data_IF_103212230704
#
_entry.id   IF_103212230704
#
_cell.length_a   1.000
_cell.length_b   1.000
_cell.length_c   1.000
_cell.angle_alpha   90.00
_cell.angle_beta   90.00
_cell.angle_gamma   90.00
#
_symmetry.space_group_name_H-M   'P 1'
#
loop_
_entity.id
_entity.type
_entity.pdbx_description
1 polymer ?
#
# COMPACT_ATOMS: atom_id res chain seq x y z
N UNK A 1 -17.33 6.98 26.67
CA UNK A 1 -16.50 6.52 25.75
C UNK A 1 -15.72 5.28 25.80
N UNK A 2 -15.38 4.70 25.17
CA UNK A 2 -14.66 3.35 25.06
C UNK A 2 -13.73 2.97 23.57
N UNK A 3 -12.48 2.94 23.79
CA UNK A 3 -11.55 2.59 22.93
C UNK A 3 -10.92 1.16 23.14
N UNK A 4 -10.78 -0.02 22.10
CA UNK A 4 -10.80 -1.18 22.38
C UNK A 4 -9.85 -1.70 21.00
N UNK A 5 -8.69 -2.28 21.90
CA UNK A 5 -7.97 -2.59 20.07
C UNK A 5 -7.84 -4.18 20.78
N UNK A 6 -8.14 -4.42 19.26
CA UNK A 6 -8.13 -6.13 18.89
C UNK A 6 -6.35 -6.15 18.22
N UNK A 7 -5.76 -6.58 19.31
CA UNK A 7 -4.44 -6.63 18.52
C UNK A 7 -3.97 -8.52 18.22
N UNK A 8 -4.04 -8.85 17.03
CA UNK A 8 -3.57 -10.16 16.56
C UNK A 8 -2.06 -10.25 16.52
N UNK A 9 -1.67 -11.84 17.11
CA UNK A 9 -0.13 -12.18 17.07
C UNK A 9 0.12 -12.43 14.92
N UNK A 10 0.93 -12.22 15.00
CA UNK A 10 1.60 -12.07 13.25
C UNK A 10 0.53 -11.19 12.74
N UNK A 11 -0.06 -10.03 12.58
CA UNK A 11 -0.88 -9.31 11.83
C UNK A 11 -0.10 -7.96 11.67
N UNK A 12 -0.43 -7.41 10.90
CA UNK A 12 0.72 -5.94 10.37
C UNK A 12 -0.63 -5.12 10.80
N UNK A 13 -1.65 -5.50 11.41
CA UNK A 13 -2.68 -4.57 11.79
C UNK A 13 -3.02 -4.61 12.75
N UNK A 14 -3.87 -4.11 13.24
CA UNK A 14 -4.63 -3.60 14.67
C UNK A 14 -6.24 -3.68 14.30
N UNK A 15 -7.51 -3.81 14.78
CA UNK A 15 -8.79 -3.82 14.82
C UNK A 15 -9.07 -3.17 15.65
N UNK A 16 -9.30 -1.28 15.85
CA UNK A 16 -9.51 -0.60 16.92
C UNK A 16 -10.74 -0.65 16.89
N UNK A 17 -11.63 -0.65 17.96
CA UNK A 17 -13.14 -0.25 18.15
C UNK A 17 -13.40 1.06 19.08
N UNK A 18 -13.94 1.46 18.03
CA UNK A 18 -14.61 3.06 18.67
C UNK A 18 -16.01 3.28 19.35
N UNK A 19 -15.71 3.34 20.44
CA UNK A 19 -17.64 3.49 21.02
C UNK A 19 -17.76 4.53 21.76
N UNK A 20 -18.98 5.02 21.50
CA UNK A 20 -19.92 6.36 21.86
C UNK A 20 -21.45 5.93 22.73
N UNK A 21 -21.24 6.23 24.12
CA UNK A 21 -22.27 6.32 24.59
C UNK A 21 -23.46 6.76 23.75
N UNK A 22 -24.72 6.67 23.69
CA UNK A 22 -25.43 8.07 23.20
C UNK A 22 -25.40 9.02 23.96
N UNK A 23 -25.51 9.19 25.89
CA UNK A 23 -26.03 10.42 26.60
C UNK A 23 -24.43 11.05 26.12
N UNK A 24 -23.51 10.64 25.94
CA UNK A 24 -22.44 11.15 25.71
C UNK A 24 -22.39 12.29 24.10
N UNK A 25 -23.21 11.47 23.53
CA UNK A 25 -23.25 12.90 22.22
C UNK A 25 -24.80 12.34 21.72
N UNK A 26 -25.90 12.76 22.54
CA UNK A 26 -26.86 12.50 22.44
C UNK A 26 -27.40 13.04 20.33
N UNK A 27 -27.61 12.27 19.45
CA UNK A 27 -27.51 12.88 18.36
C UNK A 27 -28.84 11.73 17.62
N UNK A 28 -29.67 12.69 17.20
CA UNK A 28 -30.55 12.30 15.97
C UNK A 28 -30.50 12.02 15.23
N UNK A 29 -29.18 12.13 14.43
CA UNK A 29 -28.27 11.74 13.45
C UNK A 29 -27.28 11.05 13.59
N UNK A 30 -26.35 10.20 12.74
CA UNK A 30 -25.25 9.44 12.65
C UNK A 30 -24.35 10.21 12.92
N UNK A 31 -23.43 9.68 14.15
CA UNK A 31 -21.97 10.23 14.04
C UNK A 31 -21.27 9.69 13.62
N UNK A 32 -20.21 10.72 12.95
CA UNK A 32 -18.71 10.80 12.04
C UNK A 32 -17.78 10.53 13.02
N UNK A 33 -17.13 9.38 12.27
CA UNK A 33 -15.67 9.26 12.95
C UNK A 33 -14.44 9.63 11.80
N UNK A 34 -13.95 10.79 12.05
CA UNK A 34 -12.93 11.12 10.96
C UNK A 34 -11.76 11.19 11.76
N UNK A 35 -10.41 11.24 11.00
CA UNK A 35 -8.95 10.41 11.46
C UNK A 35 -8.17 10.22 10.27
N UNK A 36 -7.08 10.09 10.41
CA UNK A 36 -5.74 9.69 9.06
C UNK A 36 -6.30 8.37 8.54
N UNK A 37 -7.01 7.83 9.06
CA UNK A 37 -7.05 6.79 8.22
C UNK A 37 -8.51 6.50 7.10
N UNK A 38 -9.08 7.97 6.68
CA UNK A 38 -10.38 7.97 6.19
C UNK A 38 -10.15 9.57 5.74
N UNK A 39 -8.85 9.80 5.54
CA UNK A 39 -8.29 11.18 5.15
C UNK A 39 -9.16 12.85 6.21
N UNK A 40 -9.89 12.49 7.01
CA UNK A 40 -10.76 13.29 7.52
C UNK A 40 -11.92 13.32 6.71
N UNK A 41 -12.45 12.90 5.31
CA UNK A 41 -13.37 12.88 4.73
C UNK A 41 -15.00 12.60 5.35
N UNK A 42 -15.69 14.53 5.36
CA UNK A 42 -17.15 14.19 5.92
C UNK A 42 -18.37 13.10 5.30
N UNK A 43 -18.31 12.90 3.96
CA UNK A 43 -18.90 12.73 2.59
C UNK A 43 -19.15 11.37 2.24
N UNK A 44 -18.09 10.43 3.13
CA UNK A 44 -18.08 8.94 2.99
C UNK A 44 -18.83 8.22 4.05
N UNK A 45 -19.99 7.69 3.44
CA UNK A 45 -20.81 6.29 4.47
C UNK A 45 -19.45 5.41 5.28
N UNK A 46 -18.08 5.52 4.49
CA UNK A 46 -16.73 4.33 5.42
C UNK A 46 -16.80 5.27 6.44
N UNK A 47 -17.00 6.55 7.15
CA UNK A 47 -16.95 7.60 7.92
C UNK A 47 -18.41 7.64 8.91
N UNK A 48 -19.04 6.87 8.63
CA UNK A 48 -20.45 7.06 9.50
C UNK A 48 -20.20 5.57 11.03
N UNK A 49 -20.47 6.13 12.53
CA UNK A 49 -20.65 5.03 13.32
C UNK A 49 -22.20 4.17 12.62
N UNK A 50 -22.12 3.05 13.49
CA UNK A 50 -22.95 2.28 13.33
C UNK A 50 -24.01 2.56 14.70
N UNK A 51 -25.11 2.80 15.05
CA UNK A 51 -25.65 2.60 16.08
C UNK A 51 -26.61 0.91 16.39
N UNK A 52 -26.25 1.11 17.45
CA UNK A 52 -26.36 -0.51 18.07
C UNK A 52 -26.60 0.16 19.31
N UNK A 53 -27.97 -0.52 19.72
CA UNK A 53 -29.00 0.59 20.95
C UNK A 53 -28.39 2.14 21.34
N UNK A 54 -27.95 1.84 22.40
CA UNK A 54 -27.72 3.28 23.06
C UNK A 54 -26.31 3.47 22.95
N UNK A 55 -25.74 2.58 21.48
CA UNK A 55 -24.27 3.02 21.36
C UNK A 55 -23.84 3.06 19.84
N UNK A 56 -23.05 4.05 19.81
CA UNK A 56 -22.33 3.94 18.19
C UNK A 56 -21.01 3.27 18.26
N UNK A 57 -21.02 2.45 17.07
CA UNK A 57 -20.00 1.67 17.30
C UNK A 57 -19.36 1.60 15.43
N UNK A 58 -18.00 1.81 15.45
CA UNK A 58 -17.25 1.85 14.23
C UNK A 58 -15.67 0.65 14.27
N UNK A 59 -16.00 -0.09 13.66
CA UNK A 59 -14.32 -0.71 13.21
C UNK A 59 -13.80 -0.28 12.47
N UNK A 60 -12.52 0.36 13.01
CA UNK A 60 -10.97 0.72 12.06
C UNK A 60 -9.96 -0.21 11.66
N UNK A 61 -9.45 -0.80 11.13
CA UNK A 61 -7.72 -1.99 11.01
C UNK A 61 -6.93 -0.61 10.17
N UNK A 62 -5.96 0.07 12.09
CA UNK A 62 -4.90 0.66 11.54
C UNK A 62 -3.42 -0.46 11.58
N UNK A 63 -2.60 0.49 11.00
CA UNK A 63 -1.25 -0.72 10.98
C UNK A 63 -0.72 0.01 12.37
N UNK A 64 0.02 -1.51 12.58
CA UNK A 64 0.60 -1.25 13.64
C UNK A 64 2.10 -0.60 13.74
N UNK A 65 2.56 -0.15 14.76
CA UNK A 65 3.91 0.83 14.84
C UNK A 65 3.50 2.50 14.52
N UNK A 66 2.42 2.62 14.16
CA UNK A 66 1.96 4.22 13.85
C UNK A 66 1.33 4.75 15.00
N UNK A 67 0.93 6.09 14.97
CA UNK A 67 -0.51 7.05 15.68
C UNK A 67 -0.85 7.25 14.84
N UNK A 68 -2.34 7.61 14.95
CA UNK A 68 -3.44 8.17 14.48
C UNK A 68 -4.35 8.93 14.87
N UNK A 69 -4.00 10.21 14.19
CA UNK A 69 -5.72 11.17 14.96
C UNK A 69 -6.57 11.26 14.56
N UNK A 70 -7.82 11.16 14.82
CA UNK A 70 -8.89 11.29 14.83
C UNK A 70 -9.90 12.29 15.43
N UNK A 71 -11.05 12.49 15.26
CA UNK A 71 -11.89 13.64 16.26
C UNK A 71 -13.23 12.63 15.76
N UNK A 72 -14.43 12.84 16.34
CA UNK A 72 -15.72 12.97 15.71
C UNK A 72 -16.78 14.27 15.42
N UNK A 73 -17.60 13.74 14.47
CA UNK A 73 -18.34 14.57 14.23
C UNK A 73 -19.94 14.37 14.35
N UNK A 74 -20.50 15.26 15.18
CA UNK A 74 -21.92 15.08 15.25
C UNK A 74 -22.54 16.21 15.29
N UNK A 75 -24.25 16.14 14.29
CA UNK A 75 -24.84 17.46 14.21
C UNK A 75 -25.47 18.37 15.62
N UNK A 76 -25.26 17.89 16.65
CA UNK A 76 -26.12 18.81 17.66
C UNK A 76 -24.97 19.42 18.24
N UNK A 77 -23.45 18.11 18.73
CA UNK A 77 -22.45 18.16 19.25
C UNK A 77 -21.20 19.35 18.81
N UNK A 78 -21.17 18.85 17.03
CA UNK A 78 -19.98 19.45 16.63
C UNK A 78 -19.29 18.47 16.69
N UNK A 79 -18.05 19.36 16.37
CA UNK A 79 -16.63 18.60 16.68
C UNK A 79 -15.84 18.02 18.25
N UNK A 80 -15.75 17.28 19.05
CA UNK A 80 -15.60 16.43 19.44
C UNK A 80 -14.73 15.43 19.40
N UNK A 81 -13.81 15.09 21.15
CA UNK A 81 -12.40 14.35 21.22
C UNK A 81 -13.29 12.82 22.05
N UNK A 82 -12.84 12.29 22.11
CA UNK A 82 -12.63 11.10 22.68
C UNK A 82 -11.89 11.15 24.00
N UNK A 83 -12.77 10.84 25.20
CA UNK A 83 -11.83 10.79 26.48
C UNK A 83 -11.36 9.51 26.56
N UNK A 84 -11.86 8.73 26.21
CA UNK A 84 -10.38 7.36 26.13
C UNK A 84 -9.62 7.20 24.81
N UNK A 85 -9.08 8.07 24.50
CA UNK A 85 -8.20 8.07 23.75
C UNK A 85 -6.94 7.94 23.91
N UNK A 86 -5.87 7.33 23.48
CA UNK A 86 -4.62 7.07 24.40
C UNK A 86 -3.60 8.47 24.47
N UNK A 87 -4.01 9.60 24.16
CA UNK A 87 -3.99 11.01 24.14
C UNK A 87 -4.48 12.38 23.56
N UNK A 88 -3.81 13.37 23.47
CA UNK A 88 -4.23 14.73 22.45
C UNK A 88 -3.16 14.84 21.89
N UNK A 89 -3.12 15.68 20.14
CA UNK A 89 -2.32 16.92 19.83
C UNK A 89 -2.78 17.16 19.40
N UNK A 90 -2.30 18.68 19.35
CA UNK A 90 -2.28 19.80 18.73
C UNK A 90 -2.73 19.65 17.14
N UNK A 91 -3.48 20.25 16.30
CA UNK A 91 -4.20 20.18 15.27
C UNK A 91 -3.49 21.15 14.45
N UNK A 92 -3.29 21.45 13.27
CA UNK A 92 -3.05 22.75 12.36
C UNK A 92 -4.00 23.64 12.81
N UNK A 93 -5.13 23.48 13.33
CA UNK A 93 -5.80 24.78 13.84
C UNK A 93 -5.71 25.24 15.77
N UNK A 94 -5.80 26.54 15.53
CA UNK A 94 -5.36 26.88 16.60
C UNK A 94 -6.21 26.33 17.43
N UNK A 95 -5.91 26.32 19.01
CA UNK A 95 -6.56 25.75 20.53
C UNK A 95 -7.54 24.46 20.12
N UNK A 96 -7.49 23.91 18.90
CA UNK A 96 -7.86 22.36 18.66
C UNK A 96 -6.93 21.74 18.79
N UNK A 97 -7.07 20.62 19.46
CA UNK A 97 -6.33 19.32 20.09
C UNK A 97 -7.58 18.22 19.23
N UNK A 98 -6.67 16.46 18.61
CA UNK A 98 -7.07 15.88 17.88
C UNK A 98 -6.77 15.12 19.08
N UNK A 99 -8.02 13.84 18.92
CA UNK A 99 -7.56 12.46 19.71
C UNK A 99 -7.01 11.85 19.30
N UNK A 100 -5.91 10.90 19.94
CA UNK A 100 -4.82 9.96 19.47
C UNK A 100 -5.32 8.49 19.61
N UNK A 101 -4.96 7.31 18.93
CA UNK A 101 -4.42 6.18 18.83
C UNK A 101 -3.22 5.74 18.51
N UNK A 102 -2.78 4.96 19.94
CA UNK A 102 -1.37 4.82 19.78
C UNK A 102 -0.80 3.21 20.05
N UNK A 103 -0.09 2.77 18.40
CA UNK A 103 -0.47 1.90 18.23
C UNK A 103 1.76 1.30 18.04
N UNK A 104 2.59 2.72 18.51
CA UNK A 104 3.54 2.58 18.19
C UNK A 104 4.38 1.32 18.96
N UNK A 105 3.89 1.22 19.74
CA UNK A 105 4.56 0.22 21.06
C UNK A 105 4.07 -1.32 20.27
N UNK A 106 2.80 -1.47 19.41
CA UNK A 106 2.21 -2.67 18.49
C UNK A 106 3.19 -2.93 17.50
N UNK A 107 4.08 -4.58 17.85
CA UNK A 107 5.16 -4.92 16.74
C UNK A 107 4.80 -5.04 15.32
N UNK A 108 5.37 -4.24 14.81
CA UNK A 108 5.04 -4.45 13.21
C UNK A 108 5.06 -5.55 12.46
N UNK A 109 4.48 -6.53 12.19
CA UNK A 109 4.86 -7.91 11.57
C UNK A 109 5.56 -6.70 9.91
N UNK A 110 7.08 -7.19 10.06
CA UNK A 110 8.35 -6.27 8.32
C UNK A 110 7.43 -7.31 7.59
N UNK A 111 6.48 -6.89 6.57
CA UNK A 111 6.15 -7.87 5.29
C UNK A 111 7.41 -8.75 4.71
N UNK A 112 7.49 -10.00 5.30
CA UNK A 112 8.63 -10.59 4.95
C UNK A 112 8.55 -10.71 3.40
N UNK A 113 9.91 -9.66 3.06
CA UNK A 113 9.69 -9.98 2.04
C UNK A 113 10.30 -10.99 1.34
N UNK A 114 9.40 -12.01 0.89
CA UNK A 114 10.12 -13.18 0.00
C UNK A 114 10.66 -13.28 -0.84
N UNK A 115 12.32 -13.21 -0.59
CA UNK A 115 13.39 -13.19 -1.48
C UNK A 115 13.05 -14.21 -2.21
N UNK A 116 12.43 -13.08 -3.57
CA UNK A 116 11.77 -13.54 -4.56
C UNK A 116 13.07 -13.85 -5.20
N UNK A 117 12.88 -15.67 -5.30
CA UNK A 117 14.25 -16.13 -6.30
C UNK A 117 13.84 -15.73 -7.63
N UNK A 118 15.77 -14.45 -7.56
CA UNK A 118 15.70 -14.11 -8.98
C UNK A 118 15.73 -14.64 -10.16
N UNK A 119 14.99 -14.51 -11.27
CA UNK A 119 14.77 -15.09 -12.75
C UNK A 119 16.28 -14.94 -13.44
N UNK A 120 16.56 -15.81 -13.92
CA UNK A 120 18.01 -15.83 -15.00
C UNK A 120 17.27 -14.65 -16.15
N UNK A 121 17.27 -13.51 -16.33
CA UNK A 121 16.66 -12.80 -17.18
C UNK A 121 17.73 -12.91 -18.36
N UNK A 122 19.30 -13.53 -18.35
CA UNK A 122 19.84 -13.70 -19.25
C UNK A 122 18.95 -14.50 -20.62
N UNK A 123 17.68 -15.40 -19.97
CA UNK A 123 17.26 -16.15 -20.92
C UNK A 123 16.00 -15.19 -22.13
N UNK A 124 16.36 -14.23 -21.60
CA UNK A 124 15.74 -12.61 -22.90
C UNK A 124 16.50 -12.80 -23.94
N UNK A 125 16.14 -12.90 -24.99
CA UNK A 125 17.06 -12.50 -26.38
C UNK A 125 17.31 -10.96 -26.25
N UNK A 126 18.55 -10.15 -26.49
CA UNK A 126 18.89 -9.27 -26.16
C UNK A 126 19.43 -8.52 -24.51
N UNK A 127 19.03 -9.23 -23.79
CA UNK A 127 19.60 -9.35 -22.44
C UNK A 127 21.03 -9.60 -22.40
N UNK A 128 21.86 -9.70 -22.19
CA UNK A 128 23.31 -10.21 -21.98
C UNK A 128 23.20 -9.79 -20.29
N UNK A 129 24.63 -10.22 -19.94
CA UNK A 129 24.80 -10.26 -18.09
C UNK A 129 25.13 -8.98 -17.44
N UNK A 130 25.40 -8.02 -18.31
CA UNK A 130 25.83 -7.07 -17.85
C UNK A 130 24.18 -6.27 -17.79
N UNK A 131 23.31 -6.47 -18.92
CA UNK A 131 22.46 -5.80 -19.01
C UNK A 131 21.30 -6.16 -17.64
N UNK A 132 21.28 -7.53 -17.78
CA UNK A 132 20.61 -8.14 -16.43
C UNK A 132 20.89 -7.58 -15.02
N UNK A 133 22.42 -7.37 -14.90
CA UNK A 133 22.64 -6.65 -13.51
C UNK A 133 22.14 -5.08 -13.69
N UNK A 134 21.88 -4.57 -14.84
CA UNK A 134 21.51 -3.03 -14.94
C UNK A 134 19.98 -3.03 -14.20
N UNK A 135 19.20 -4.44 -14.67
CA UNK A 135 17.74 -4.28 -15.09
C UNK A 135 17.49 -4.69 -13.11
N UNK A 136 18.55 -5.98 -12.57
CA UNK A 136 18.29 -6.18 -11.30
C UNK A 136 18.69 -5.07 -10.21
N UNK A 137 19.40 -4.00 -10.42
CA UNK A 137 19.76 -2.85 -9.63
C UNK A 137 18.77 -1.39 -9.82
N UNK A 138 18.22 -1.80 -11.00
CA UNK A 138 16.51 -1.04 -10.96
C UNK A 138 15.54 -1.55 -10.72
N UNK A 139 15.85 -2.71 -9.61
CA UNK A 139 14.54 -3.17 -9.29
C UNK A 139 14.07 -4.57 -10.25
N UNK A 140 13.87 -4.49 -11.58
CA UNK A 140 14.06 -5.58 -12.23
C UNK A 140 14.38 -6.61 -12.13
N UNK A 141 14.13 -7.72 -11.39
CA UNK A 141 15.00 -9.23 -10.66
C UNK A 141 13.86 -10.48 -10.95
N UNK A 142 12.84 -10.00 -11.99
CA UNK A 142 12.09 -10.82 -12.31
C UNK A 142 11.63 -11.20 -13.29
N UNK A 143 11.19 -12.28 -14.51
CA UNK A 143 10.10 -12.17 -15.87
C UNK A 143 9.45 -11.63 -15.66
N UNK A 144 8.32 -11.86 -14.53
CA UNK A 144 7.07 -10.60 -13.90
C UNK A 144 7.16 -9.62 -13.96
N UNK A 145 8.42 -8.80 -13.56
CA UNK A 145 9.02 -7.74 -13.31
C UNK A 145 9.14 -7.07 -14.66
N UNK A 146 9.60 -7.88 -15.16
CA UNK A 146 10.21 -7.58 -16.81
C UNK A 146 9.37 -7.24 -17.62
N UNK A 147 7.90 -8.27 -17.95
CA UNK A 147 6.72 -8.60 -18.54
C UNK A 147 5.97 -7.29 -18.26
N UNK A 148 6.35 -7.22 -17.20
CA UNK A 148 5.22 -5.59 -16.38
C UNK A 148 5.73 -4.06 -16.44
N UNK A 149 7.30 -4.33 -17.20
CA UNK A 149 7.82 -2.44 -17.11
C UNK A 149 7.60 -2.27 -18.83
N UNK A 150 7.08 -1.22 -19.27
CA UNK A 150 6.91 -0.72 -20.40
C UNK A 150 8.51 -0.24 -20.90
N UNK A 151 8.36 -0.82 -22.39
CA UNK A 151 9.52 -0.53 -23.18
C UNK A 151 9.93 0.86 -23.34
N UNK A 152 9.32 2.41 -22.85
CA UNK A 152 9.77 3.55 -22.32
C UNK A 152 10.43 3.47 -21.25
N UNK A 153 9.97 2.60 -20.27
CA UNK A 153 11.08 2.59 -19.01
C UNK A 153 12.37 2.03 -19.19
N UNK A 154 12.35 0.59 -19.56
CA UNK A 154 13.42 0.25 -20.26
C UNK A 154 14.33 0.64 -21.21
N UNK A 155 14.06 1.35 -22.45
CA UNK A 155 14.67 2.43 -22.68
C UNK A 155 15.38 3.77 -22.24
N UNK A 156 14.78 3.74 -20.99
CA UNK A 156 15.10 5.32 -19.84
C UNK A 156 16.45 4.43 -19.09
N UNK A 157 16.06 3.58 -18.09
CA UNK A 157 17.28 2.25 -18.07
C UNK A 157 18.40 2.12 -18.66
N UNK A 158 18.13 1.67 -19.97
CA UNK A 158 19.49 1.35 -20.64
C UNK A 158 20.29 2.25 -20.98
N UNK A 159 19.65 3.73 -21.23
CA UNK A 159 20.04 5.22 -22.05
C UNK A 159 20.70 5.38 -20.14
N UNK A 160 20.27 5.45 -19.07
CA UNK A 160 21.08 6.28 -17.68
C UNK A 160 22.45 5.09 -18.05
N UNK A 161 22.10 3.89 -17.88
CA UNK A 161 23.60 3.27 -17.93
C UNK A 161 24.61 2.89 -18.67
N UNK A 162 24.37 4.26 -19.93
CA UNK A 162 25.19 4.98 -20.57
C UNK A 162 25.58 4.44 -21.96
N UNK A 163 26.45 5.12 -22.93
CA UNK A 163 26.31 5.02 -24.45
C UNK A 163 26.70 3.68 -24.88
N UNK A 164 27.49 3.17 -24.52
CA UNK A 164 27.70 1.49 -24.39
C UNK A 164 26.15 0.63 -25.19
N UNK A 165 24.73 0.89 -24.68
CA UNK A 165 24.31 0.50 -24.37
C UNK A 165 22.96 -0.03 -25.22
N UNK A 166 23.09 1.81 -26.01
CA UNK A 166 22.44 2.70 -26.63
C UNK A 166 21.51 1.75 -28.03
N UNK A 167 22.77 0.78 -28.35
CA UNK A 167 22.44 -0.18 -29.28
C UNK A 167 20.87 -1.40 -29.14
N UNK A 168 20.87 -1.52 -27.91
CA UNK A 168 20.09 -2.76 -27.72
C UNK A 168 18.60 -2.02 -27.37
N UNK A 169 17.82 -2.93 -27.82
CA UNK A 169 16.36 -2.65 -28.41
C UNK A 169 15.81 -3.25 -27.81
N UNK A 170 15.10 -2.92 -26.13
CA UNK A 170 14.33 -3.33 -25.12
C UNK A 170 12.63 -4.12 -25.72
N UNK A 171 12.13 -3.41 -26.80
CA UNK A 171 11.57 -3.95 -27.49
C UNK A 171 10.27 -5.33 -27.58
N UNK A 172 11.36 -6.24 -27.71
CA UNK A 172 10.61 -7.51 -27.02
C UNK A 172 10.56 -7.83 -25.80
N UNK A 173 11.77 -7.23 -24.96
CA UNK A 173 11.91 -8.16 -23.69
C UNK A 173 10.80 -8.16 -23.19
N UNK A 174 9.86 -7.36 -22.73
CA UNK A 174 8.39 -7.91 -21.70
C UNK A 174 7.48 -8.84 -22.63
N UNK A 175 7.25 -9.10 -23.91
CA UNK A 175 7.04 -10.49 -24.45
C UNK A 175 7.87 -11.53 -24.12
N UNK A 176 8.81 -11.70 -24.48
CA UNK A 176 9.84 -12.72 -24.55
C UNK A 176 9.67 -13.21 -22.76
N UNK A 177 9.63 -12.37 -22.22
CA UNK A 177 9.73 -11.95 -20.24
C UNK A 177 8.04 -12.64 -19.54
N UNK A 178 6.72 -12.36 -20.25
CA UNK A 178 6.10 -12.91 -20.56
C UNK A 178 6.06 -14.43 -20.19
N UNK A 179 6.44 -14.96 -21.77
CA UNK A 179 6.61 -16.77 -22.05
C UNK A 179 7.42 -17.06 -21.14
N UNK A 180 8.21 -16.44 -20.74
CA UNK A 180 9.27 -17.19 -19.59
C UNK A 180 8.96 -17.18 -18.31
N UNK A 181 7.75 -16.07 -17.92
CA UNK A 181 7.34 -16.29 -16.62
C UNK A 181 6.29 -17.05 -16.53
N UNK A 182 5.46 -17.92 -17.92
CA UNK A 182 4.06 -18.66 -17.73
C UNK A 182 4.78 -20.04 -18.05
N UNK A 183 6.33 -20.00 -17.94
CA UNK A 183 6.70 -21.31 -18.52
C UNK A 183 6.66 -21.91 -19.92
N UNK A 184 6.16 -21.02 -20.99
CA UNK A 184 6.23 -21.26 -21.77
C UNK A 184 7.59 -21.48 -22.87
N UNK A 185 8.81 -21.90 -22.52
CA UNK A 185 10.20 -22.04 -22.73
C UNK A 185 10.01 -22.52 -24.96
N UNK A 186 9.04 -23.09 -25.03
CA UNK A 186 9.07 -23.11 -26.20
C UNK A 186 8.94 -22.64 -27.60
N UNK A 187 7.62 -21.77 -26.58
CA UNK A 187 7.04 -20.47 -27.57
C UNK A 187 7.88 -19.24 -27.64
N UNK A 188 8.91 -19.70 -26.36
CA UNK A 188 9.66 -18.38 -26.24
C UNK A 188 10.52 -18.57 -27.37
N UNK A 189 11.17 -19.82 -27.57
CA UNK A 189 12.53 -20.32 -28.64
C UNK A 189 11.67 -19.25 -29.88
N UNK A 190 10.99 -20.17 -30.09
CA UNK A 190 10.43 -19.49 -31.75
C UNK A 190 10.04 -18.42 -31.70
N UNK A 191 9.57 -16.96 -31.21
CA UNK A 191 10.14 -15.97 -31.02
C UNK A 191 10.92 -14.97 -30.78
N UNK A 192 12.53 -16.00 -30.36
CA UNK A 192 13.76 -16.10 -30.34
C UNK A 192 14.80 -16.44 -31.74
N UNK A 193 14.03 -17.24 -32.20
CA UNK A 193 14.79 -17.62 -33.53
C UNK A 193 14.11 -16.44 -34.64
N UNK A 194 13.15 -16.22 -34.34
CA UNK A 194 12.25 -15.01 -35.40
C UNK A 194 13.18 -13.73 -35.14
N UNK A 195 13.45 -13.36 -34.01
CA UNK A 195 13.92 -12.12 -33.72
C UNK A 195 15.90 -12.27 -34.40
N UNK A 196 16.26 -13.21 -34.16
CA UNK A 196 17.34 -13.11 -34.21
C UNK A 196 17.51 -13.33 -35.69
N UNK A 197 16.97 -14.35 -36.50
CA UNK A 197 17.15 -14.36 -38.06
C UNK A 197 16.41 -13.31 -38.90
N UNK A 198 15.85 -11.75 -37.98
CA UNK A 198 15.42 -10.77 -38.63
C UNK A 198 16.42 -9.97 -38.91
N UNK A 199 17.44 -9.82 -40.29
CA UNK A 199 18.08 -8.84 -40.73
C UNK A 199 17.10 -7.26 -40.89
#
# INVERSE_FOLDING_TARGET
MALAKEIKKNSSYTTVKFIIEEHEAPSSSSILLLGDFNDWQTNSSASQMKKEGNTFVKNVKLENGKRYEFRYLSENKGWFNDSAADGYTSSPFEGIENSVVDLSTVPVKKKAVKKVKKDDLKKIEGVGTKLSSILIENGIETFKKLSNTSVSVLETIIKEAGPRYRMHKPGSWPEQAKLAQDGKWEELKQLQDILDGGK
#
